data_IF_125334391641
#
_entry.id   IF_125334391641
#
_cell.length_a   1.000
_cell.length_b   1.000
_cell.length_c   1.000
_cell.angle_alpha   90.00
_cell.angle_beta   90.00
_cell.angle_gamma   90.00
#
_symmetry.space_group_name_H-M   'P 1'
#
loop_
_entity.id
_entity.type
_entity.pdbx_description
1 polymer ?
#
# COMPACT_ATOMS: atom_id res chain seq x y z
N UNK A 1 -28.42 47.96 6.81
CA UNK A 1 -27.19 48.28 7.23
C UNK A 1 -26.77 47.28 8.15
N UNK A 2 -26.96 47.22 9.44
CA UNK A 2 -26.62 46.27 10.21
C UNK A 2 -26.98 44.54 9.64
N UNK A 3 -27.88 44.68 8.95
CA UNK A 3 -28.30 43.06 8.42
C UNK A 3 -27.25 42.95 7.51
N UNK A 4 -26.63 43.89 6.47
CA UNK A 4 -25.79 43.78 5.94
C UNK A 4 -24.54 42.98 6.20
N UNK A 5 -24.15 44.33 7.03
CA UNK A 5 -22.98 43.85 8.05
C UNK A 5 -22.73 42.62 8.80
N UNK A 6 -23.90 41.94 9.56
CA UNK A 6 -23.66 40.92 10.09
C UNK A 6 -23.97 39.54 9.29
N UNK A 7 -23.78 39.95 7.71
CA UNK A 7 -24.04 38.56 6.99
C UNK A 7 -22.93 38.96 6.57
N UNK A 8 -21.83 39.80 6.02
CA UNK A 8 -20.47 39.87 5.73
C UNK A 8 -19.28 39.53 6.71
N UNK A 9 -19.96 39.57 8.28
CA UNK A 9 -19.05 39.49 9.32
C UNK A 9 -19.01 38.06 9.43
N UNK A 10 -20.31 37.31 8.93
CA UNK A 10 -20.54 35.60 9.42
C UNK A 10 -19.91 34.87 7.99
N UNK A 11 -19.42 36.15 6.88
CA UNK A 11 -18.72 34.70 6.07
C UNK A 11 -17.25 34.99 5.58
N UNK A 12 -16.68 36.33 6.32
CA UNK A 12 -15.80 36.55 6.89
C UNK A 12 -15.33 35.50 7.96
N UNK A 13 -15.70 35.54 8.89
CA UNK A 13 -15.46 34.25 9.90
C UNK A 13 -15.35 33.29 9.73
N UNK A 14 -16.16 32.22 9.02
CA UNK A 14 -16.39 31.27 8.75
C UNK A 14 -15.63 30.72 7.84
N UNK A 15 -14.93 31.63 6.77
CA UNK A 15 -13.97 31.49 5.23
C UNK A 15 -12.40 31.57 6.26
N UNK A 16 -12.19 32.50 6.93
CA UNK A 16 -11.19 32.70 7.77
C UNK A 16 -10.73 31.47 8.61
N UNK A 17 -11.98 31.36 9.19
CA UNK A 17 -11.75 29.61 10.18
C UNK A 17 -11.26 28.77 9.48
N UNK A 18 -11.70 28.21 7.98
CA UNK A 18 -11.67 27.21 7.38
C UNK A 18 -9.55 27.27 7.00
N UNK A 19 -9.49 28.81 6.33
CA UNK A 19 -7.98 29.29 5.77
C UNK A 19 -7.25 28.76 7.12
N UNK A 20 -7.83 29.49 8.40
CA UNK A 20 -6.90 29.16 9.66
C UNK A 20 -6.20 27.43 10.08
N UNK A 21 -7.83 26.33 9.38
CA UNK A 21 -7.76 24.75 9.88
C UNK A 21 -6.73 24.55 8.69
N UNK A 22 -6.65 25.04 7.56
CA UNK A 22 -5.83 24.75 6.52
C UNK A 22 -4.20 24.83 6.31
N UNK A 23 -3.94 26.22 7.37
CA UNK A 23 -3.00 26.45 7.76
C UNK A 23 -2.20 25.94 9.32
N UNK A 24 -3.27 24.92 10.02
CA UNK A 24 -2.74 24.70 10.78
C UNK A 24 -2.58 23.21 10.68
N UNK A 25 -3.28 22.51 9.52
CA UNK A 25 -3.19 21.13 9.04
C UNK A 25 -1.61 21.65 7.99
N UNK A 26 -1.01 22.27 7.41
CA UNK A 26 0.25 22.30 6.92
C UNK A 26 1.29 21.93 7.72
N UNK A 27 0.89 22.65 8.98
CA UNK A 27 2.35 22.00 9.92
C UNK A 27 2.27 20.62 10.49
N UNK A 28 1.02 20.05 10.14
CA UNK A 28 1.05 18.79 10.22
C UNK A 28 1.87 17.36 9.28
N UNK A 29 1.98 17.79 8.59
CA UNK A 29 2.45 17.05 7.15
C UNK A 29 3.86 17.06 7.05
N UNK A 30 4.55 18.54 7.68
CA UNK A 30 5.96 18.38 7.50
C UNK A 30 6.67 17.60 8.92
N UNK A 31 6.39 16.03 8.88
CA UNK A 31 6.92 15.14 9.67
C UNK A 31 8.28 15.71 10.61
N UNK A 32 8.17 15.89 11.87
CA UNK A 32 9.47 16.28 12.56
C UNK A 32 11.04 15.36 11.91
N UNK A 33 11.56 16.02 10.68
CA UNK A 33 12.39 15.67 10.34
C UNK A 33 13.64 16.07 11.36
N UNK A 34 13.70 16.68 12.57
CA UNK A 34 14.31 16.47 13.91
C UNK A 34 14.25 15.96 14.81
N UNK A 35 13.44 15.05 15.05
CA UNK A 35 14.06 13.54 15.55
C UNK A 35 14.47 12.75 14.64
N UNK A 36 15.90 12.65 14.70
CA UNK A 36 17.25 11.26 13.94
C UNK A 36 16.08 9.90 14.84
N UNK A 37 15.11 9.88 14.26
CA UNK A 37 14.16 8.09 14.13
C UNK A 37 15.43 7.68 13.29
N UNK A 38 16.02 6.86 14.09
CA UNK A 38 16.78 5.80 13.25
C UNK A 38 15.80 5.21 12.97
N UNK A 39 15.57 4.81 11.50
CA UNK A 39 14.66 4.19 10.87
C UNK A 39 15.33 3.08 10.65
N UNK A 40 14.63 2.02 11.43
CA UNK A 40 15.17 0.34 11.40
C UNK A 40 15.53 0.17 10.23
N UNK A 41 16.80 -0.41 10.15
CA UNK A 41 17.11 -0.61 8.49
C UNK A 41 15.87 -1.81 7.57
N UNK A 42 15.27 -1.01 6.81
CA UNK A 42 14.69 -1.89 5.86
C UNK A 42 14.52 -3.79 6.18
N UNK A 43 13.58 -3.81 6.59
CA UNK A 43 13.91 -5.85 6.88
C UNK A 43 14.19 -6.37 5.43
N UNK A 44 15.77 -7.30 5.54
CA UNK A 44 15.61 -7.87 4.66
C UNK A 44 14.86 -8.55 3.80
N UNK A 45 14.72 -8.30 2.17
CA UNK A 45 13.39 -9.33 1.50
C UNK A 45 13.98 -10.65 1.99
N UNK A 46 12.78 -10.96 2.17
CA UNK A 46 12.75 -12.81 2.13
C UNK A 46 12.87 -13.63 0.62
N UNK A 47 13.83 -14.83 1.03
CA UNK A 47 15.25 -15.49 0.33
C UNK A 47 13.87 -16.31 -0.47
N UNK A 48 13.51 -17.02 -2.21
CA UNK A 48 12.62 -18.21 -2.57
C UNK A 48 13.65 -19.30 -1.47
N UNK A 49 12.74 -20.32 -0.94
CA UNK A 49 12.70 -21.53 -0.80
C UNK A 49 13.51 -22.36 -1.81
N UNK A 50 14.55 -23.40 -1.15
CA UNK A 50 15.26 -24.21 -2.22
C UNK A 50 13.68 -25.13 -3.04
N UNK A 51 12.86 -25.16 -2.54
CA UNK A 51 11.75 -26.48 -3.19
C UNK A 51 10.66 -25.20 -3.09
N UNK A 52 10.73 -23.94 -3.48
CA UNK A 52 10.12 -23.06 -4.07
C UNK A 52 9.75 -23.27 -5.22
N UNK A 53 8.32 -22.50 -5.76
CA UNK A 53 8.56 -22.13 -7.42
C UNK A 53 9.36 -20.95 -7.63
N UNK A 54 10.44 -21.70 -9.06
CA UNK A 54 11.37 -21.04 -9.67
C UNK A 54 10.26 -19.57 -10.02
N UNK A 55 11.18 -18.47 -10.00
CA UNK A 55 10.85 -17.13 -10.93
C UNK A 55 11.27 -17.25 -12.02
N UNK A 56 10.36 -16.80 -12.87
CA UNK A 56 10.57 -16.26 -14.33
C UNK A 56 11.44 -15.61 -14.52
N UNK A 57 12.14 -15.37 -15.54
CA UNK A 57 13.33 -14.87 -16.22
C UNK A 57 12.32 -12.99 -16.21
N UNK A 58 11.42 -13.16 -16.61
CA UNK A 58 10.58 -12.12 -17.16
C UNK A 58 9.77 -11.69 -16.15
N UNK A 59 10.16 -10.53 -15.03
CA UNK A 59 9.14 -10.09 -13.99
C UNK A 59 7.53 -9.92 -14.52
N UNK A 60 7.23 -10.06 -15.74
CA UNK A 60 6.12 -9.45 -16.27
C UNK A 60 4.93 -10.80 -16.33
N UNK A 61 5.88 -12.02 -15.91
CA UNK A 61 5.14 -13.11 -16.03
C UNK A 61 4.74 -13.93 -14.47
N UNK A 62 3.39 -14.46 -14.66
CA UNK A 62 3.20 -15.30 -12.98
C UNK A 62 3.95 -16.40 -12.99
N UNK A 63 4.53 -16.75 -12.17
CA UNK A 63 5.61 -17.45 -11.91
C UNK A 63 4.32 -18.87 -12.30
N UNK A 64 3.40 -19.15 -11.48
CA UNK A 64 2.41 -20.36 -11.26
C UNK A 64 1.78 -20.53 -12.89
N UNK A 65 1.82 -19.57 -13.84
CA UNK A 65 0.74 -19.87 -14.79
C UNK A 65 1.59 -19.09 -16.02
N UNK A 66 2.95 -19.15 -16.24
CA UNK A 66 3.82 -18.58 -16.96
C UNK A 66 3.23 -17.67 -17.59
N UNK A 67 2.05 -16.88 -17.93
CA UNK A 67 1.30 -16.01 -18.95
C UNK A 67 1.31 -14.50 -18.13
N UNK A 68 1.75 -13.58 -19.10
CA UNK A 68 1.64 -12.12 -18.20
C UNK A 68 0.25 -11.73 -16.86
N UNK A 69 0.93 -11.22 -16.07
CA UNK A 69 0.11 -10.86 -14.96
C UNK A 69 -1.20 -9.75 -15.03
N UNK A 70 -2.09 -10.02 -15.62
CA UNK A 70 -3.39 -9.39 -15.95
C UNK A 70 -4.26 -8.93 -14.25
N UNK A 71 -4.38 -9.30 -13.33
CA UNK A 71 -4.56 -8.52 -12.07
C UNK A 71 -3.25 -9.28 -11.06
N UNK A 72 -2.21 -8.23 -10.79
CA UNK A 72 -1.14 -8.55 -10.24
C UNK A 72 -1.60 -8.52 -8.87
N UNK A 73 -1.11 -9.29 -7.90
CA UNK A 73 -1.07 -9.51 -6.03
C UNK A 73 0.20 -9.89 -5.76
N UNK A 74 0.49 -9.15 -4.71
CA UNK A 74 1.31 -9.30 -4.05
C UNK A 74 0.97 -10.34 -2.87
N UNK A 75 1.82 -11.49 -2.39
CA UNK A 75 1.76 -12.30 -1.38
C UNK A 75 1.85 -11.53 -0.56
N UNK A 76 2.15 -12.42 0.71
CA UNK A 76 2.44 -12.07 2.35
C UNK A 76 3.69 -11.45 2.30
N UNK A 77 4.88 -12.19 1.52
CA UNK A 77 6.49 -11.86 1.59
C UNK A 77 6.84 -10.74 0.08
N UNK A 78 6.20 -10.44 -0.57
CA UNK A 78 6.14 -9.83 -1.33
C UNK A 78 6.03 -10.08 -3.09
N UNK A 79 6.50 -11.09 -3.11
CA UNK A 79 6.35 -11.67 -4.28
C UNK A 79 5.07 -11.39 -5.35
N UNK A 80 4.77 -11.29 -6.75
CA UNK A 80 3.68 -10.97 -7.62
C UNK A 80 3.75 -12.03 -8.03
N UNK A 81 1.96 -12.47 -8.60
CA UNK A 81 1.60 -13.36 -8.73
C UNK A 81 -0.01 -12.86 -9.91
N UNK A 82 -0.60 -13.73 -10.65
CA UNK A 82 -2.14 -13.26 -10.70
C UNK A 82 -2.89 -13.50 -9.86
N UNK A 83 -3.55 -12.50 -9.26
CA UNK A 83 -4.70 -12.48 -7.99
C UNK A 83 -5.21 -14.03 -8.11
N UNK A 84 -5.50 -14.70 -9.32
CA UNK A 84 -6.87 -15.87 -9.21
C UNK A 84 -5.72 -17.18 -8.94
N UNK A 85 -4.38 -17.45 -9.15
CA UNK A 85 -3.57 -17.85 -9.02
C UNK A 85 -3.08 -18.11 -7.39
N UNK A 86 -2.86 -16.92 -6.95
CA UNK A 86 -2.19 -17.00 -5.68
C UNK A 86 -3.48 -17.20 -4.96
N UNK A 87 -4.34 -16.72 -4.72
CA UNK A 87 -5.62 -16.53 -4.21
C UNK A 87 -5.69 -18.33 -4.07
N UNK A 88 -5.90 -18.83 -5.55
CA UNK A 88 -6.23 -20.58 -5.30
C UNK A 88 -5.14 -21.15 -4.44
N UNK A 89 -3.84 -21.29 -4.98
CA UNK A 89 -2.69 -21.85 -4.32
C UNK A 89 -2.64 -21.27 -2.81
N UNK A 90 -2.84 -20.19 -2.09
CA UNK A 90 -3.21 -19.94 -0.49
C UNK A 90 -3.70 -20.75 -0.36
N UNK A 91 -5.20 -20.89 -0.58
CA UNK A 91 -6.33 -21.38 -0.14
C UNK A 91 -6.35 -22.82 0.00
N UNK A 92 -5.55 -23.23 -0.86
CA UNK A 92 -5.34 -24.95 -1.23
C UNK A 92 -3.86 -25.50 0.17
N UNK A 93 -3.13 -24.76 0.01
CA UNK A 93 -1.64 -25.46 0.89
C UNK A 93 -1.10 -24.19 2.33
N UNK A 94 -2.23 -22.58 2.30
CA UNK A 94 -1.82 -21.90 3.12
C UNK A 94 -0.86 -21.23 3.68
N UNK A 95 0.37 -20.94 2.17
CA UNK A 95 1.11 -20.55 2.19
C UNK A 95 2.32 -20.43 0.97
N UNK A 96 2.97 -19.17 0.83
CA UNK A 96 3.69 -18.48 -0.28
C UNK A 96 4.13 -19.52 -1.25
N UNK A 97 4.21 -19.29 -2.86
CA UNK A 97 4.05 -20.56 -3.29
C UNK A 97 5.79 -20.61 -3.89
N UNK A 98 6.48 -19.03 -3.14
CA UNK A 98 7.99 -19.16 -3.57
C UNK A 98 9.18 -18.96 -2.16
N UNK A 99 8.47 -18.80 -1.15
CA UNK A 99 9.04 -18.91 0.08
C UNK A 99 8.62 -20.06 0.96
N UNK A 100 7.61 -20.79 0.74
CA UNK A 100 6.48 -21.56 1.22
C UNK A 100 6.81 -20.59 2.75
N UNK A 101 6.29 -19.73 3.12
CA UNK A 101 5.92 -19.26 4.47
C UNK A 101 4.78 -18.94 4.63
N UNK A 102 4.06 -18.84 5.63
CA UNK A 102 2.89 -19.44 6.23
C UNK A 102 2.35 -18.14 5.46
N UNK A 103 1.04 -17.93 4.61
CA UNK A 103 0.31 -16.80 4.19
C UNK A 103 -1.34 -17.38 4.29
N UNK A 104 -1.64 -16.16 4.63
CA UNK A 104 -3.48 -16.01 4.65
C UNK A 104 -3.55 -15.36 3.40
N UNK A 105 -5.27 -15.56 2.67
CA UNK A 105 -5.68 -15.31 1.85
C UNK A 105 -5.72 -13.70 2.10
N UNK A 106 -6.59 -13.63 3.16
CA UNK A 106 -6.45 -12.06 4.28
C UNK A 106 -5.23 -11.02 3.86
N UNK A 107 -3.81 -11.83 3.81
CA UNK A 107 -3.02 -10.97 3.70
C UNK A 107 -2.52 -10.77 2.33
N UNK A 108 -3.12 -11.63 1.27
CA UNK A 108 -2.61 -11.10 -0.30
C UNK A 108 -3.41 -9.32 -0.35
N UNK A 109 -2.13 -8.94 -1.44
CA UNK A 109 -2.74 -7.31 -1.60
C UNK A 109 -3.13 -6.97 -3.58
N UNK A 110 -3.73 -7.24 -3.73
CA UNK A 110 -3.93 -6.47 -5.12
C UNK A 110 -3.09 -5.20 -5.67
N UNK A 111 -2.07 -5.14 -6.58
CA UNK A 111 -1.83 -4.57 -7.21
C UNK A 111 -2.47 -3.49 -8.22
N UNK A 112 -2.89 -2.61 -8.01
CA UNK A 112 -3.42 -1.63 -9.11
C UNK A 112 -2.22 -0.29 -9.94
N UNK A 113 -2.33 -0.61 -11.14
CA UNK A 113 -1.43 0.75 -11.67
C UNK A 113 -1.88 1.33 -12.16
N UNK A 114 -1.76 2.98 -11.79
CA UNK A 114 -2.76 4.17 -12.01
C UNK A 114 -1.52 4.84 -13.15
#
# INVERSE_FOLDING_TARGET
RLQLLLRVSLVAAVTGFKILQWWRQAGSTALPSSVSHIQPAPPKAPKPARDGVPLPLDDDLCPLCHRRKTNPAASCDGYTFCFPCLSTYVQKHGRCPITLLPCAESSIRRIYLD
#
